data_IF_200798349310
#
_entry.id   IF_200798349310
#
_cell.length_a   1.000
_cell.length_b   1.000
_cell.length_c   1.000
_cell.angle_alpha   90.00
_cell.angle_beta   90.00
_cell.angle_gamma   90.00
#
_symmetry.space_group_name_H-M   'P 1'
#
loop_
_entity.id
_entity.type
_entity.pdbx_description
1 polymer ?
#
# COMPACT_ATOMS: atom_id res chain seq x y z
N UNK A 1 23.05 19.07 -2.53
CA UNK A 1 23.81 17.90 -1.87
C UNK A 1 25.45 17.70 -1.91
N UNK A 2 26.22 18.16 -0.90
CA UNK A 2 27.40 18.34 -1.14
C UNK A 2 27.99 16.99 -0.84
N UNK A 3 29.65 16.95 -1.92
CA UNK A 3 29.96 15.83 -1.88
C UNK A 3 30.30 15.02 -0.56
N UNK A 4 30.59 15.80 0.55
CA UNK A 4 30.28 14.94 2.15
C UNK A 4 29.32 14.50 2.57
N UNK A 5 28.44 14.33 1.97
CA UNK A 5 26.78 14.08 2.37
C UNK A 5 26.83 12.68 1.01
N UNK A 6 27.38 12.85 0.25
CA UNK A 6 27.03 11.52 -0.63
C UNK A 6 28.94 10.47 -0.49
N UNK A 7 29.91 11.08 0.28
CA UNK A 7 30.97 10.13 0.71
C UNK A 7 30.25 9.42 2.00
N UNK A 8 29.58 10.47 2.62
CA UNK A 8 28.74 9.76 3.60
C UNK A 8 27.96 8.85 3.91
N UNK A 9 27.05 8.93 2.37
CA UNK A 9 26.34 7.65 2.07
C UNK A 9 26.73 6.31 1.58
N UNK A 10 27.87 6.67 0.91
CA UNK A 10 28.04 5.60 0.56
C UNK A 10 29.05 5.11 1.31
N UNK A 11 29.21 5.41 2.45
CA UNK A 11 30.17 4.62 2.84
C UNK A 11 29.07 3.99 4.05
N UNK A 12 27.89 4.22 4.75
CA UNK A 12 27.26 3.54 5.20
C UNK A 12 26.37 2.60 4.26
N UNK A 13 26.61 2.56 3.19
CA UNK A 13 26.08 1.94 2.12
C UNK A 13 27.23 0.15 2.17
N UNK A 14 27.83 0.75 2.14
CA UNK A 14 29.33 -0.10 1.75
C UNK A 14 29.63 -0.96 3.28
N UNK A 15 29.05 -0.46 4.64
CA UNK A 15 28.96 -1.24 5.41
C UNK A 15 27.69 -2.50 5.73
N UNK A 16 27.47 -2.36 4.37
CA UNK A 16 26.30 -3.22 4.96
C UNK A 16 26.10 -4.70 4.26
N UNK A 17 26.21 -5.36 4.77
CA UNK A 17 26.36 -7.03 4.11
C UNK A 17 24.69 -7.78 3.24
N UNK A 18 25.18 -7.65 1.93
CA UNK A 18 23.94 -8.03 0.82
C UNK A 18 23.44 -9.04 1.19
N UNK A 19 24.00 -10.47 1.66
CA UNK A 19 22.98 -11.21 2.28
C UNK A 19 22.02 -11.27 3.14
N UNK A 20 22.63 -10.67 4.35
CA UNK A 20 21.48 -10.02 5.25
C UNK A 20 20.35 -9.58 4.88
N UNK A 21 21.00 -8.18 4.04
CA UNK A 21 19.70 -7.26 3.09
C UNK A 21 18.99 -8.30 2.05
N UNK A 22 19.31 -9.34 1.31
CA UNK A 22 18.64 -10.38 0.75
C UNK A 22 18.03 -11.57 1.81
N UNK A 23 18.17 -11.69 2.62
CA UNK A 23 17.73 -12.78 3.33
C UNK A 23 16.06 -11.76 4.08
N UNK A 24 16.50 -10.75 4.37
CA UNK A 24 15.35 -9.70 4.82
C UNK A 24 14.55 -9.69 4.06
N UNK A 25 14.64 -9.29 3.07
CA UNK A 25 13.90 -9.48 1.42
C UNK A 25 12.55 -10.66 1.22
N UNK A 26 13.57 -12.06 1.35
CA UNK A 26 12.82 -12.69 1.33
C UNK A 26 12.36 -13.67 2.67
N UNK A 27 12.08 -12.83 3.63
CA UNK A 27 11.54 -12.73 5.38
C UNK A 27 12.43 -14.31 5.81
N UNK A 28 13.97 -14.78 5.30
CA UNK A 28 14.88 -15.30 5.62
C UNK A 28 14.96 -15.50 6.76
N UNK A 29 15.95 -14.35 7.36
CA UNK A 29 16.13 -13.72 8.91
C UNK A 29 15.48 -12.42 9.23
N UNK A 30 16.07 -12.23 10.21
CA UNK A 30 16.10 -10.64 10.84
C UNK A 30 17.14 -10.08 11.60
N UNK A 31 17.58 -9.58 10.83
CA UNK A 31 18.95 -8.64 11.18
C UNK A 31 18.68 -8.22 12.81
N UNK A 32 19.30 -8.57 13.45
CA UNK A 32 20.02 -8.38 14.86
C UNK A 32 19.98 -6.84 15.39
N UNK A 33 20.34 -6.27 14.12
CA UNK A 33 20.71 -4.51 13.95
C UNK A 33 19.78 -3.94 12.71
N UNK A 34 19.69 -3.14 13.14
CA UNK A 34 18.73 -1.76 11.64
C UNK A 34 19.64 -0.46 11.86
N UNK A 35 21.18 -0.91 10.99
CA UNK A 35 22.19 0.56 11.12
C UNK A 35 21.91 1.64 10.29
N UNK A 36 21.02 1.18 9.34
CA UNK A 36 20.28 2.09 7.72
C UNK A 36 19.19 1.61 7.09
N UNK A 37 18.46 2.52 6.89
CA UNK A 37 17.07 2.91 6.12
C UNK A 37 16.95 1.82 4.71
N UNK A 38 17.99 1.52 4.56
CA UNK A 38 17.97 0.47 3.60
C UNK A 38 17.32 -0.85 3.89
N UNK A 39 18.26 -1.37 5.22
CA UNK A 39 17.25 -2.58 6.22
C UNK A 39 15.79 -2.19 5.99
N UNK A 40 15.68 -1.80 6.64
CA UNK A 40 14.08 -0.70 6.62
C UNK A 40 13.32 -1.35 5.51
N UNK A 41 13.61 -0.91 4.16
CA UNK A 41 13.12 -1.00 2.82
C UNK A 41 13.02 -2.75 2.71
N UNK A 42 14.19 -3.23 2.44
CA UNK A 42 14.04 -4.92 2.62
C UNK A 42 13.74 -5.50 3.55
N UNK A 43 13.14 -5.46 4.50
CA UNK A 43 12.16 -5.65 5.82
C UNK A 43 10.63 -5.06 5.18
N UNK A 44 10.32 -4.30 4.44
CA UNK A 44 9.24 -3.88 4.39
C UNK A 44 8.89 -4.98 3.06
N UNK A 45 9.75 -5.18 2.16
CA UNK A 45 9.40 -6.45 1.09
C UNK A 45 9.22 -7.39 1.77
N UNK A 46 10.10 -8.29 2.96
CA UNK A 46 9.74 -9.77 3.79
C UNK A 46 8.20 -9.36 4.30
N UNK A 47 7.95 -8.23 4.97
CA UNK A 47 6.93 -8.47 5.79
C UNK A 47 5.52 -8.23 5.06
N UNK A 48 5.51 -7.61 3.70
CA UNK A 48 4.72 -7.77 2.57
C UNK A 48 4.71 -9.29 2.10
N UNK A 49 5.42 -9.89 1.65
CA UNK A 49 4.78 -11.26 1.52
C UNK A 49 4.83 -12.60 2.32
N UNK A 50 5.23 -12.33 3.35
CA UNK A 50 5.56 -13.43 4.52
C UNK A 50 4.82 -12.64 6.16
N UNK A 51 3.42 -13.85 6.16
CA UNK A 51 2.85 -13.07 7.26
C UNK A 51 3.63 -13.91 8.59
N UNK A 52 4.01 -14.75 8.62
CA UNK A 52 4.84 -15.30 9.48
C UNK A 52 6.13 -14.50 10.46
N UNK A 53 6.70 -14.07 9.09
CA UNK A 53 7.74 -13.33 9.22
C UNK A 53 7.63 -11.72 10.24
N UNK A 54 6.18 -11.48 9.42
CA UNK A 54 5.74 -9.98 9.63
C UNK A 54 5.24 -10.05 11.34
N UNK A 55 4.60 -11.00 11.59
CA UNK A 55 4.40 -11.29 13.02
C UNK A 55 5.59 -11.51 14.11
N UNK A 56 6.52 -12.54 13.58
CA UNK A 56 8.17 -12.42 14.22
C UNK A 56 8.80 -10.84 14.43
N UNK A 57 8.23 -10.45 13.80
CA UNK A 57 9.35 -8.87 13.46
C UNK A 57 8.51 -7.76 14.38
N UNK A 58 7.19 -7.72 14.46
CA UNK A 58 6.48 -6.82 15.00
C UNK A 58 7.00 -6.53 16.33
N UNK A 59 7.39 -7.06 16.92
CA UNK A 59 8.21 -7.03 18.38
C UNK A 59 9.45 -6.57 18.75
N UNK A 60 10.08 -6.13 17.28
CA UNK A 60 11.33 -5.55 17.13
C UNK A 60 11.31 -4.15 16.87
N UNK A 61 12.09 -3.44 17.20
CA UNK A 61 12.30 -1.70 16.86
C UNK A 61 11.35 -1.18 16.03
N UNK A 62 10.54 -0.28 16.38
CA UNK A 62 9.47 0.36 16.03
C UNK A 62 9.85 1.37 14.96
N UNK A 63 10.49 1.45 13.52
CA UNK A 63 10.56 2.33 12.44
C UNK A 63 9.34 2.46 11.68
N UNK A 64 8.44 3.88 11.67
CA UNK A 64 7.11 4.07 10.98
C UNK A 64 7.31 3.45 9.75
N UNK A 65 7.66 3.47 8.97
CA UNK A 65 7.71 2.37 7.84
C UNK A 65 7.38 1.00 8.10
N UNK A 66 7.93 0.38 8.64
CA UNK A 66 7.85 -0.81 9.34
C UNK A 66 6.05 -1.10 10.12
N UNK A 67 5.66 0.12 10.67
CA UNK A 67 4.61 0.22 11.22
C UNK A 67 3.42 0.14 9.95
N UNK A 68 3.89 1.07 9.24
CA UNK A 68 2.33 1.08 8.04
C UNK A 68 2.71 -0.77 7.13
N UNK A 69 4.13 -1.76 6.62
CA UNK A 69 4.27 -2.11 6.25
C UNK A 69 3.27 -3.58 7.02
N UNK A 70 3.21 -3.76 8.26
CA UNK A 70 2.73 -4.58 9.38
C UNK A 70 0.99 -4.10 8.93
N UNK A 71 0.91 -2.89 9.31
CA UNK A 71 -0.75 -2.50 8.94
C UNK A 71 -1.35 -3.67 7.44
N UNK A 72 -0.63 -3.15 6.56
CA UNK A 72 -0.98 -3.76 5.03
C UNK A 72 -1.11 -4.93 5.17
N UNK A 73 0.27 -5.49 5.52
CA UNK A 73 0.21 -7.23 5.63
C UNK A 73 -1.03 -7.70 6.88
N UNK A 74 -1.46 -7.42 7.56
CA UNK A 74 -2.41 -7.78 8.40
C UNK A 74 -3.64 -7.86 7.22
N UNK A 75 -4.25 -5.84 6.70
CA UNK A 75 -5.39 -5.78 5.84
C UNK A 75 -5.27 -7.28 4.78
N UNK A 76 -4.23 -7.07 4.60
CA UNK A 76 -4.10 -8.39 3.11
C UNK A 76 -4.05 -9.61 3.74
N UNK A 77 -3.82 -10.42 5.17
CA UNK A 77 -4.41 -11.37 5.83
C UNK A 77 -5.61 -11.31 6.37
N UNK A 78 -6.60 -10.21 5.93
CA UNK A 78 -7.83 -10.05 6.56
C UNK A 78 -8.04 -9.91 8.08
N UNK A 79 -6.84 -9.28 8.60
CA UNK A 79 -6.92 -8.76 10.09
C UNK A 79 -6.75 -7.38 9.84
N UNK A 80 -8.15 -6.26 10.74
CA UNK A 80 -8.16 -5.30 10.81
C UNK A 80 -7.02 -4.69 11.51
N UNK A 81 -5.90 -3.75 11.53
CA UNK A 81 -5.11 -3.21 12.45
C UNK A 81 -5.57 -2.03 13.39
N UNK A 82 -5.21 -1.37 14.23
CA UNK A 82 -5.28 -0.23 14.79
C UNK A 82 -4.29 0.67 14.03
N UNK A 83 -5.17 1.54 13.37
CA UNK A 83 -4.36 2.92 13.11
C UNK A 83 -4.93 3.87 13.29
N UNK A 84 -4.45 5.21 14.28
CA UNK A 84 -4.67 6.09 14.90
C UNK A 84 -3.94 7.30 14.53
N UNK A 85 -2.90 6.87 13.51
CA UNK A 85 -2.55 8.33 12.71
C UNK A 85 -2.59 8.00 10.89
N UNK A 86 -2.47 9.52 10.74
CA UNK A 86 -2.93 9.24 9.18
C UNK A 86 -1.45 8.30 8.23
N UNK A 87 -0.09 8.41 8.86
CA UNK A 87 0.85 7.56 8.84
C UNK A 87 0.71 6.08 8.87
N UNK A 88 -0.19 5.78 9.79
CA UNK A 88 -0.57 4.38 10.10
C UNK A 88 -0.96 3.03 8.85
N UNK A 89 -1.69 4.51 8.17
CA UNK A 89 -2.40 4.00 6.88
C UNK A 89 -1.41 3.44 5.43
N UNK A 90 -1.87 1.95 5.35
CA UNK A 90 -0.88 1.79 4.15
C UNK A 90 -0.97 2.43 2.81
N UNK A 91 -0.43 2.64 1.45
CA UNK A 91 -0.26 3.17 0.78
C UNK A 91 -1.24 2.25 -0.37
N UNK A 92 -0.66 0.79 -0.38
CA UNK A 92 -1.38 -0.51 -0.90
C UNK A 92 -1.55 -1.65 0.25
N UNK A 93 -2.71 -2.05 0.15
CA UNK A 93 -2.75 -3.40 0.88
C UNK A 93 -3.68 -4.11 -0.05
N UNK A 94 -3.67 -4.23 -1.20
CA UNK A 94 -4.55 -5.11 -2.41
C UNK A 94 -2.83 -5.93 -2.59
N UNK A 95 -1.87 -6.11 -2.38
CA UNK A 95 -0.81 -6.81 -3.17
C UNK A 95 0.28 -7.46 -2.00
N UNK A 96 0.48 -8.57 -2.12
CA UNK A 96 0.34 -9.55 -3.14
C UNK A 96 -0.78 -10.28 -3.13
N UNK A 97 -1.86 -10.28 -2.26
CA UNK A 97 -3.56 -10.70 -2.64
C UNK A 97 -3.76 -9.67 -1.77
N UNK A 98 -5.88 -9.91 -2.58
CA UNK A 98 -6.41 -8.88 -2.37
C UNK A 98 -7.05 -9.49 -0.82
N UNK A 99 -7.31 -8.57 0.01
CA UNK A 99 -8.01 -8.86 1.11
C UNK A 99 -9.46 -9.01 0.73
N UNK A 100 -10.50 -9.81 1.56
CA UNK A 100 -12.15 -10.34 0.90
C UNK A 100 -12.63 -8.69 1.21
N UNK A 101 -13.41 -9.09 0.39
CA UNK A 101 -14.68 -7.90 0.78
C UNK A 101 -14.92 -7.90 2.23
N UNK A 102 -15.13 -8.96 3.14
CA UNK A 102 -15.75 -8.54 4.18
C UNK A 102 -15.10 -7.89 5.02
N UNK A 103 -13.67 -8.19 4.97
CA UNK A 103 -12.19 -7.18 5.42
C UNK A 103 -12.18 -6.05 5.34
N UNK A 104 -12.59 -5.63 3.64
CA UNK A 104 -12.38 -4.49 3.23
C UNK A 104 -14.34 -3.37 3.74
N UNK A 105 -15.02 -4.31 4.07
CA UNK A 105 -16.24 -3.72 4.11
C UNK A 105 -16.02 -3.13 5.85
N UNK A 106 -15.55 -4.21 6.92
CA UNK A 106 -14.68 -3.55 8.10
C UNK A 106 -14.17 -2.88 7.99
N UNK A 107 -13.48 -2.36 7.23
CA UNK A 107 -12.29 -1.53 7.54
C UNK A 107 -12.95 -0.02 7.13
N UNK A 108 -14.15 0.20 5.59
CA UNK A 108 -14.79 1.33 6.07
C UNK A 108 -15.66 1.83 7.03
N UNK A 109 -15.94 0.08 7.92
CA UNK A 109 -16.94 0.95 9.02
C UNK A 109 -16.13 1.42 10.09
N UNK A 110 -14.61 1.17 10.05
CA UNK A 110 -13.57 1.41 11.37
C UNK A 110 -13.27 2.36 10.98
N UNK A 111 -12.89 2.89 9.59
CA UNK A 111 -12.32 4.52 9.63
C UNK A 111 -13.04 4.94 8.22
N UNK A 112 -13.99 5.45 8.44
CA UNK A 112 -15.16 5.59 7.63
C UNK A 112 -14.85 7.10 7.08
N UNK A 113 -13.36 7.14 6.24
CA UNK A 113 -12.94 8.69 5.63
C UNK A 113 -13.37 8.39 4.47
N UNK A 114 -13.27 9.50 3.44
CA UNK A 114 -13.08 9.35 2.32
C UNK A 114 -11.61 8.73 1.81
N UNK A 115 -10.84 9.18 2.13
CA UNK A 115 -9.61 8.39 1.81
C UNK A 115 -9.38 7.06 2.26
N UNK A 116 -9.84 6.42 2.78
CA UNK A 116 -10.02 4.89 3.12
C UNK A 116 -11.05 4.36 1.81
N UNK A 117 -12.16 4.70 1.21
CA UNK A 117 -13.25 4.99 0.45
C UNK A 117 -12.44 4.41 -0.79
N UNK A 118 -11.21 5.71 -1.30
CA UNK A 118 -10.70 5.70 -2.73
C UNK A 118 -9.51 4.33 -2.33
N UNK A 119 -8.62 4.26 -1.37
CA UNK A 119 -8.36 2.92 -1.37
C UNK A 119 -8.97 1.33 -1.35
N UNK A 120 -9.91 1.70 -0.58
CA UNK A 120 -10.63 0.12 -1.13
C UNK A 120 -11.38 0.10 -2.01
N UNK A 121 -11.36 1.43 -2.78
CA UNK A 121 -11.81 1.29 -4.24
C UNK A 121 -10.54 0.77 -5.25
N UNK A 122 -9.47 0.91 -4.96
CA UNK A 122 -8.35 0.43 -5.45
C UNK A 122 -8.14 -0.70 -5.07
N UNK A 123 -8.38 -1.31 -4.25
CA UNK A 123 -8.24 -2.74 -3.90
C UNK A 123 -10.03 -3.37 -4.51
N UNK A 124 -10.51 -2.69 -4.83
CA UNK A 124 -12.19 -3.78 -5.36
C UNK A 124 -11.63 -3.50 -6.72
N UNK A 125 -11.00 -2.33 -7.88
CA UNK A 125 -10.36 -2.70 -8.63
C UNK A 125 -9.01 -3.08 -8.76
N UNK A 126 -8.24 -4.32 -7.95
CA UNK A 126 -7.31 -4.94 -8.10
C UNK A 126 -8.23 -6.41 -8.11
N UNK A 127 -9.02 -6.52 -7.01
CA UNK A 127 -9.53 -7.69 -6.72
C UNK A 127 -11.00 -8.35 -7.40
N UNK A 128 -11.09 -7.06 -8.67
CA UNK A 128 -12.34 -6.88 -9.44
C UNK A 128 -13.68 -7.54 -8.37
N UNK A 129 -13.96 -6.84 -7.52
CA UNK A 129 -14.72 -6.94 -6.49
C UNK A 129 -16.06 -6.08 -7.03
N UNK A 130 -16.66 -5.73 -8.12
CA UNK A 130 -17.92 -5.00 -8.61
C UNK A 130 -18.81 -4.44 -7.44
N UNK A 131 -19.54 -5.45 -6.94
CA UNK A 131 -20.52 -5.39 -6.02
C UNK A 131 -20.32 -4.19 -4.69
N UNK A 132 -18.86 -5.06 -4.19
CA UNK A 132 -18.65 -3.67 -3.46
C UNK A 132 -18.12 -2.51 -4.11
N UNK A 133 -17.45 -2.13 -4.99
CA UNK A 133 -16.84 -1.03 -5.63
C UNK A 133 -18.63 -0.01 -5.72
N UNK A 134 -19.72 -0.51 -6.49
CA UNK A 134 -20.77 -0.11 -6.76
C UNK A 134 -21.13 0.17 -4.89
N UNK A 135 -21.15 -0.49 -4.01
CA UNK A 135 -21.18 -0.14 -2.24
C UNK A 135 -20.80 1.75 -2.10
N UNK A 136 -19.47 1.65 -2.51
CA UNK A 136 -18.58 2.77 -2.47
C UNK A 136 -19.14 4.23 -2.73
N UNK A 137 -20.32 4.39 -3.22
CA UNK A 137 -21.02 5.40 -3.56
C UNK A 137 -20.59 6.94 -3.21
N UNK A 138 -20.10 7.87 -4.33
CA UNK A 138 -19.65 9.35 -4.25
C UNK A 138 -18.28 9.04 -4.10
N UNK A 139 -17.82 8.13 -4.93
CA UNK A 139 -16.01 8.25 -5.81
C UNK A 139 -16.49 8.73 -7.60
N UNK A 140 -15.59 9.98 -7.13
CA UNK A 140 -15.04 10.11 -9.06
C UNK A 140 -14.38 9.11 -9.75
N UNK A 141 -14.77 9.15 -10.90
CA UNK A 141 -14.32 8.09 -11.89
C UNK A 141 -12.31 8.79 -11.67
N UNK A 142 -12.01 7.79 -10.64
CA UNK A 142 -10.53 7.98 -10.79
C UNK A 142 -9.45 7.33 -11.49
N UNK A 143 -8.50 7.65 -12.12
CA UNK A 143 -7.70 7.10 -13.01
C UNK A 143 -6.75 6.19 -12.27
N UNK A 144 -6.55 6.34 -11.13
CA UNK A 144 -5.90 4.77 -10.41
C UNK A 144 -6.40 4.27 -9.93
N UNK A 145 -8.03 4.14 -9.91
CA UNK A 145 -9.04 2.73 -9.72
C UNK A 145 -8.56 2.44 -11.39
N UNK A 146 -8.63 3.23 -12.40
CA UNK A 146 -9.01 2.92 -14.04
C UNK A 146 -7.49 2.08 -14.26
N UNK A 147 -6.63 1.71 -13.84
CA UNK A 147 -5.43 1.64 -13.91
C UNK A 147 -5.29 0.26 -13.23
N UNK A 148 -5.14 0.21 -12.05
CA UNK A 148 -5.49 -1.00 -11.23
C UNK A 148 -6.37 -1.80 -11.81
N UNK A 149 -7.75 -1.54 -12.16
CA UNK A 149 -8.63 -2.43 -13.06
C UNK A 149 -8.19 -2.84 -14.63
N UNK A 150 -7.53 -2.25 -14.88
CA UNK A 150 -6.80 -2.98 -16.35
C UNK A 150 -5.65 -3.35 -15.71
N UNK A 151 -4.96 -3.27 -15.10
CA UNK A 151 -3.91 -4.00 -14.96
C UNK A 151 -4.21 -5.69 -14.04
N UNK A 152 -5.41 -5.53 -13.71
CA UNK A 152 -5.83 -7.13 -13.39
C UNK A 152 -7.11 -7.58 -14.39
N UNK A 153 -7.34 -7.01 -15.68
CA UNK A 153 -7.99 -7.45 -16.52
C UNK A 153 -7.61 -9.03 -16.77
N UNK A 154 -8.40 -10.46 -17.09
CA UNK A 154 -10.14 -9.76 -17.10
C UNK A 154 -11.31 -10.04 -15.80
N UNK A 155 -10.06 -10.06 -14.62
CA UNK A 155 -11.48 -10.05 -13.25
C UNK A 155 -11.94 -8.71 -13.23
N UNK A 156 -11.11 -7.94 -13.54
CA UNK A 156 -11.41 -6.22 -12.93
C UNK A 156 -11.88 -5.69 -13.97
N UNK A 157 -13.23 -6.76 -15.24
CA UNK A 157 -13.35 -5.66 -16.55
C UNK A 157 -14.77 -5.11 -16.16
N UNK A 158 -15.48 -5.24 -15.07
CA UNK A 158 -16.54 -4.18 -15.22
C UNK A 158 -15.89 -2.95 -14.11
N UNK A 159 -15.41 -3.04 -13.26
CA UNK A 159 -14.78 -1.63 -12.56
C UNK A 159 -13.94 -1.09 -13.73
N UNK A 160 -13.28 -1.56 -14.90
CA UNK A 160 -12.74 -0.56 -15.74
C UNK A 160 -13.82 -0.10 -17.14
N UNK A 161 -14.92 -0.95 -17.63
CA UNK A 161 -15.51 -0.63 -17.84
C UNK A 161 -16.79 0.09 -17.60
N UNK A 162 -17.02 0.94 -15.83
CA UNK A 162 -17.42 1.77 -15.32
C UNK A 162 -16.97 2.94 -14.97
N UNK A 163 -15.64 2.81 -14.59
CA UNK A 163 -14.52 3.96 -14.65
C UNK A 163 -14.46 4.69 -16.38
N UNK A 164 -14.07 3.78 -16.87
CA UNK A 164 -13.77 4.77 -18.24
C UNK A 164 -14.57 4.92 -19.33
N UNK A 165 -15.56 4.72 -18.91
CA UNK A 165 -17.29 4.38 -19.73
C UNK A 165 -17.82 5.95 -19.32
N UNK A 166 -17.00 7.10 -18.52
CA UNK A 166 -17.55 8.18 -17.56
C UNK A 166 -17.41 8.93 -18.69
N UNK A 167 -17.61 10.52 -18.85
CA UNK A 167 -16.98 11.56 -19.61
C UNK A 167 -16.29 12.60 -19.44
N UNK A 168 -15.59 12.28 -18.19
CA UNK A 168 -14.28 12.67 -17.26
C UNK A 168 -13.77 11.53 -16.37
N UNK A 169 -12.49 11.24 -16.42
CA UNK A 169 -11.24 10.86 -15.24
C UNK A 169 -10.87 12.21 -14.71
N UNK A 170 -10.83 11.38 -13.32
CA UNK A 170 -10.15 12.24 -12.26
C UNK A 170 -8.90 11.98 -11.72
N UNK A 171 -8.29 13.02 -11.53
CA UNK A 171 -6.91 12.18 -10.70
C UNK A 171 -6.89 12.73 -9.40
N UNK A 172 -7.47 11.88 -8.45
CA UNK A 172 -8.05 12.12 -7.06
C UNK A 172 -6.91 11.77 -5.86
N UNK A 173 -5.97 10.79 -6.24
CA UNK A 173 -5.25 10.45 -5.00
C UNK A 173 -3.81 10.82 -5.20
N UNK A 174 -3.17 11.84 -4.42
CA UNK A 174 -2.21 12.20 -4.56
C UNK A 174 -1.10 10.82 -3.45
N UNK A 175 -0.37 9.82 -4.66
CA UNK A 175 -0.11 8.62 -4.35
C UNK A 175 1.88 9.00 -3.85
N UNK A 176 2.03 9.97 -3.89
CA UNK A 176 3.54 10.15 -3.04
C UNK A 176 3.40 10.79 -1.73
N UNK A 177 2.21 11.47 -2.00
CA UNK A 177 1.91 12.42 -0.59
C UNK A 177 0.67 11.36 0.48
N UNK A 178 0.63 10.42 -0.21
CA UNK A 178 -0.35 9.76 0.36
C UNK A 178 -1.82 10.35 1.05
N UNK A 179 -2.38 11.19 -0.06
CA UNK A 179 -3.09 11.92 0.54
C UNK A 179 -4.38 12.41 -0.85
N UNK A 180 -5.83 12.90 -0.56
CA UNK A 180 -5.98 13.12 -2.02
C UNK A 180 -5.64 14.76 -1.79
N UNK A 181 -6.17 15.10 -3.31
CA UNK A 181 -5.93 16.16 -3.66
C UNK A 181 -7.48 16.95 -3.18
N UNK A 182 -6.93 18.20 -2.84
CA UNK A 182 -8.28 18.92 -2.24
C UNK A 182 -9.17 19.39 -3.68
N UNK A 183 -8.32 19.84 -4.85
CA UNK A 183 -8.84 19.71 -5.86
C UNK A 183 -8.73 18.69 -6.85
N UNK A 184 -9.19 17.73 -7.08
CA UNK A 184 -8.89 16.46 -8.37
C UNK A 184 -9.22 17.39 -9.58
N UNK A 185 -7.86 16.84 -10.19
CA UNK A 185 -8.02 17.37 -11.87
C UNK A 185 -8.44 16.48 -13.02
N UNK A 186 -9.53 16.87 -13.51
CA UNK A 186 -10.04 16.31 -14.68
C UNK A 186 -9.27 16.12 -15.94
N UNK A 187 -8.81 14.69 -16.12
CA UNK A 187 -8.00 14.31 -16.91
C UNK A 187 -8.87 14.34 -18.33
N UNK A 188 -8.54 15.08 -19.60
CA UNK A 188 -9.23 14.89 -21.08
C UNK A 188 -8.63 13.77 -21.59
N UNK A 189 -9.68 12.73 -22.33
CA UNK A 189 -9.71 11.58 -22.70
C UNK A 189 -8.80 12.03 -24.04
#
# INVERSE_FOLDING_TARGET
MLIEELETLRESILSLELDQLRAAIRAQEIPDDFPHELVYKCLVAGIRYHDGFAIELRGKALHQTLQRAFNARDIISNRIPKMENPEDIPYCFWHPDVPSQGTLRQLLKNYPTLFMRYKVGRACAAGGYEELYKELDDLLPDVAVAEEARDNLPVSKGIYDMVMGTRNLYRVMDDYNLCLFDEPKSEPF
#
